data_IF_269672284619
#
_entry.id   IF_269672284619
#
_cell.length_a   1.000
_cell.length_b   1.000
_cell.length_c   1.000
_cell.angle_alpha   90.00
_cell.angle_beta   90.00
_cell.angle_gamma   90.00
#
_symmetry.space_group_name_H-M   'P 1'
#
loop_
_entity.id
_entity.type
_entity.pdbx_description
1 polymer ?
#
# COMPACT_ATOMS: atom_id res chain seq x y z
N UNK A 1 -33.94 7.12 -20.70
CA UNK A 1 -32.63 6.29 -20.85
C UNK A 1 -31.61 6.94 -21.26
N UNK A 2 -31.79 7.83 -22.31
CA UNK A 2 -30.61 8.26 -22.53
C UNK A 2 -29.28 9.12 -22.48
N UNK A 3 -30.02 9.65 -21.28
CA UNK A 3 -29.05 10.41 -20.39
C UNK A 3 -27.99 9.62 -19.68
N UNK A 4 -28.22 8.13 -19.41
CA UNK A 4 -27.17 6.92 -18.31
C UNK A 4 -25.97 7.13 -19.39
N UNK A 5 -26.18 7.32 -20.54
CA UNK A 5 -25.09 6.99 -22.03
C UNK A 5 -24.23 8.22 -22.31
N UNK A 6 -22.99 8.43 -21.94
CA UNK A 6 -22.30 10.25 -21.97
C UNK A 6 -21.81 10.33 -23.69
N UNK A 7 -21.81 9.05 -24.06
CA UNK A 7 -21.54 9.43 -25.56
C UNK A 7 -22.15 9.62 -26.18
N UNK A 8 -23.50 10.35 -26.02
CA UNK A 8 -24.91 10.37 -27.18
C UNK A 8 -24.33 12.07 -26.87
N UNK A 9 -24.74 12.46 -27.99
CA UNK A 9 -24.64 14.02 -28.57
C UNK A 9 -26.04 14.78 -28.48
N UNK A 10 -26.87 14.53 -28.40
CA UNK A 10 -27.75 15.43 -28.21
C UNK A 10 -27.36 16.40 -27.06
N UNK A 11 -27.49 17.78 -27.75
CA UNK A 11 -27.65 18.91 -27.38
C UNK A 11 -28.84 19.41 -26.20
N UNK A 12 -29.87 18.65 -26.58
CA UNK A 12 -30.85 18.78 -25.30
C UNK A 12 -30.88 18.17 -23.91
N UNK A 13 -30.36 16.96 -24.60
CA UNK A 13 -29.61 15.71 -22.81
C UNK A 13 -28.62 16.20 -22.42
N UNK A 14 -27.41 17.22 -23.05
CA UNK A 14 -26.06 17.23 -22.18
C UNK A 14 -26.50 17.72 -20.65
N UNK A 15 -27.03 18.63 -20.34
CA UNK A 15 -27.34 18.73 -18.91
C UNK A 15 -27.74 17.72 -18.41
N UNK A 16 -28.73 16.78 -18.72
CA UNK A 16 -29.01 15.51 -17.99
C UNK A 16 -27.79 14.87 -18.01
N UNK A 17 -27.51 14.34 -18.88
CA UNK A 17 -25.98 13.74 -18.73
C UNK A 17 -25.16 13.85 -18.08
N UNK A 18 -24.52 15.11 -17.84
CA UNK A 18 -23.84 15.84 -16.89
C UNK A 18 -23.73 15.60 -15.54
N UNK A 19 -25.70 15.73 -15.20
CA UNK A 19 -26.05 15.50 -14.00
C UNK A 19 -25.94 13.64 -13.13
N UNK A 20 -26.43 12.89 -14.42
CA UNK A 20 -26.70 11.66 -14.21
C UNK A 20 -25.09 11.18 -14.02
N UNK A 21 -24.57 11.36 -14.85
CA UNK A 21 -22.91 10.73 -14.67
C UNK A 21 -22.11 11.30 -13.24
N UNK A 22 -22.86 12.67 -12.89
CA UNK A 22 -21.82 13.10 -11.52
C UNK A 22 -22.47 11.86 -10.73
N UNK A 23 -23.73 11.98 -10.32
CA UNK A 23 -24.23 11.15 -9.71
C UNK A 23 -24.13 9.64 -9.74
N UNK A 24 -23.62 9.00 -11.11
CA UNK A 24 -23.15 7.92 -11.16
C UNK A 24 -21.56 7.43 -10.30
N UNK A 25 -21.13 8.66 -10.48
CA UNK A 25 -19.55 8.84 -10.97
C UNK A 25 -19.23 8.32 -9.31
N UNK A 26 -20.11 9.95 -8.26
CA UNK A 26 -19.78 9.69 -6.96
C UNK A 26 -20.37 8.27 -6.02
N UNK A 27 -21.77 7.16 -6.70
CA UNK A 27 -22.07 6.39 -5.93
C UNK A 27 -21.00 5.13 -5.84
N UNK A 28 -20.54 5.75 -7.45
CA UNK A 28 -19.40 4.03 -7.52
C UNK A 28 -17.88 4.48 -6.72
N UNK A 29 -17.78 5.85 -6.49
CA UNK A 29 -16.66 5.85 -5.89
C UNK A 29 -16.87 5.57 -4.14
N UNK A 30 -18.44 6.21 -3.88
CA UNK A 30 -18.99 5.50 -2.56
C UNK A 30 -18.57 4.10 -2.63
N UNK A 31 -19.13 3.47 -3.09
CA UNK A 31 -19.24 2.03 -2.71
C UNK A 31 -17.60 1.24 -2.94
N UNK A 32 -16.82 1.96 -3.79
CA UNK A 32 -15.51 0.81 -4.15
C UNK A 32 -14.52 1.80 -3.14
N UNK A 33 -15.11 2.65 -1.74
CA UNK A 33 -14.30 3.31 0.00
C UNK A 33 -15.16 2.71 0.80
N UNK A 34 -16.02 1.47 -0.16
CA UNK A 34 -16.17 0.87 1.58
C UNK A 34 -15.55 -0.61 1.58
N UNK A 35 -15.69 -1.32 2.82
CA UNK A 35 -14.69 -2.49 2.67
C UNK A 35 -15.10 -3.47 1.89
N UNK A 36 -16.42 -4.10 1.54
CA UNK A 36 -16.89 -4.61 0.19
C UNK A 36 -16.41 -4.24 -0.88
N UNK A 37 -16.18 -3.04 -1.54
CA UNK A 37 -16.03 -2.75 -2.59
C UNK A 37 -14.33 -2.84 -2.64
N UNK A 38 -13.54 -2.37 -1.23
CA UNK A 38 -11.94 -2.97 -1.41
C UNK A 38 -12.11 -4.42 -1.58
N UNK A 39 -12.68 -5.28 -1.39
CA UNK A 39 -12.51 -6.43 -1.25
C UNK A 39 -12.72 -7.18 -2.41
N UNK A 40 -13.81 -6.25 -3.15
CA UNK A 40 -13.72 -6.36 -4.92
C UNK A 40 -13.06 -6.42 -5.74
N UNK A 41 -12.33 -4.72 -5.48
CA UNK A 41 -11.02 -4.90 -6.02
C UNK A 41 -9.50 -5.62 -6.01
N UNK A 42 -10.07 -6.32 -5.04
CA UNK A 42 -8.98 -7.27 -4.62
C UNK A 42 -7.95 -6.13 -4.20
N UNK A 43 -7.75 -5.17 -3.74
CA UNK A 43 -6.87 -4.06 -2.48
C UNK A 43 -6.63 -4.80 -1.72
N UNK A 44 -4.82 -4.83 -1.35
CA UNK A 44 -4.50 -5.39 -0.23
C UNK A 44 -4.17 -4.37 0.83
N UNK A 45 -4.02 -3.37 0.62
CA UNK A 45 -2.84 -2.10 0.84
C UNK A 45 -1.46 -2.70 1.23
N UNK A 46 -1.14 -1.70 1.83
CA UNK A 46 0.35 -1.66 2.20
C UNK A 46 0.47 -3.02 3.33
N UNK A 47 0.92 -4.07 3.04
CA UNK A 47 1.85 -4.85 3.84
C UNK A 47 3.19 -4.67 4.30
N UNK A 48 3.28 -4.91 5.53
CA UNK A 48 4.64 -4.70 5.99
C UNK A 48 5.53 -5.52 4.97
N UNK A 49 6.41 -5.13 4.24
CA UNK A 49 7.18 -6.25 3.60
C UNK A 49 8.65 -6.42 4.90
N UNK A 50 9.30 -7.47 4.37
CA UNK A 50 10.52 -7.59 4.89
C UNK A 50 11.87 -7.38 3.96
N UNK A 51 12.41 -6.12 4.49
CA UNK A 51 13.32 -5.64 3.61
C UNK A 51 14.39 -6.02 4.36
N UNK A 52 15.72 -6.67 3.55
CA UNK A 52 17.20 -7.26 4.18
C UNK A 52 17.78 -6.73 3.52
N UNK A 53 17.92 -5.52 3.24
CA UNK A 53 18.96 -4.91 2.00
C UNK A 53 19.20 -5.41 0.86
N UNK A 54 19.78 -4.95 0.16
CA UNK A 54 20.38 -4.80 -1.00
C UNK A 54 20.50 -6.16 -1.39
N UNK A 55 20.20 -7.09 -2.76
CA UNK A 55 20.54 -8.35 -2.36
C UNK A 55 22.02 -8.32 -2.46
N UNK A 56 22.97 -9.50 -2.09
CA UNK A 56 24.39 -9.81 -2.54
C UNK A 56 25.02 -9.91 -3.73
N UNK A 57 23.85 -10.79 -4.90
CA UNK A 57 24.32 -10.40 -6.43
C UNK A 57 24.50 -8.76 -6.96
N UNK A 58 23.81 -8.03 -6.47
CA UNK A 58 23.68 -6.40 -6.89
C UNK A 58 24.88 -5.86 -6.38
N UNK A 59 24.81 -5.88 -5.15
CA UNK A 59 26.26 -5.63 -4.54
C UNK A 59 27.58 -6.17 -5.03
N UNK A 60 27.87 -7.62 -5.41
CA UNK A 60 28.97 -7.58 -5.74
C UNK A 60 28.83 -7.17 -7.12
N UNK A 61 27.77 -6.52 -7.74
CA UNK A 61 28.07 -6.11 -9.39
C UNK A 61 28.52 -4.62 -9.41
N UNK A 62 28.57 -3.78 -8.09
CA UNK A 62 28.45 -2.58 -8.33
C UNK A 62 29.58 -2.85 -6.93
N UNK A 63 30.60 -4.12 -6.66
CA UNK A 63 32.13 -3.70 -6.05
C UNK A 63 31.47 -3.58 -4.69
N UNK A 64 30.29 -3.65 -4.36
CA UNK A 64 29.73 -3.23 -2.62
C UNK A 64 29.65 -4.39 -2.12
N UNK A 65 30.18 -4.45 -0.72
CA UNK A 65 29.65 -5.61 0.21
C UNK A 65 29.14 -4.53 1.64
N UNK A 66 28.36 -5.08 2.06
CA UNK A 66 28.04 -4.73 3.78
C UNK A 66 29.18 -5.22 4.66
N UNK A 67 29.51 -4.62 6.11
CA UNK A 67 30.50 -4.22 7.14
C UNK A 67 29.73 -5.60 8.24
N UNK A 68 30.54 -6.43 8.17
CA UNK A 68 29.80 -7.53 9.41
C UNK A 68 29.45 -7.21 10.68
N UNK A 69 30.37 -5.76 10.89
CA UNK A 69 30.16 -5.20 12.26
C UNK A 69 28.36 -4.71 12.39
N UNK A 70 28.10 -3.89 11.06
CA UNK A 70 27.08 -3.51 11.00
C UNK A 70 25.72 -4.04 10.86
N UNK A 71 25.68 -5.28 10.08
CA UNK A 71 25.12 -6.23 9.35
C UNK A 71 24.98 -6.94 11.16
N UNK A 72 25.85 -7.31 12.13
CA UNK A 72 25.31 -7.83 13.11
C UNK A 72 24.52 -6.83 14.39
N UNK A 73 24.57 -5.39 13.85
CA UNK A 73 24.04 -4.17 14.59
C UNK A 73 22.26 -4.38 14.30
N UNK A 74 22.37 -4.53 12.93
CA UNK A 74 20.98 -4.57 12.12
C UNK A 74 19.79 -5.53 12.58
N UNK A 75 18.26 -4.81 12.57
CA UNK A 75 17.47 -5.66 13.21
C UNK A 75 17.57 -7.56 12.89
N UNK A 76 17.10 -8.44 14.09
CA UNK A 76 17.45 -9.69 13.65
C UNK A 76 16.02 -9.88 13.73
N UNK A 77 15.22 -10.20 12.20
CA UNK A 77 14.00 -10.34 12.02
C UNK A 77 13.21 -10.97 12.67
N UNK A 78 14.06 -12.63 12.59
CA UNK A 78 13.32 -13.49 13.29
C UNK A 78 12.93 -13.56 15.08
N UNK A 79 13.33 -12.28 15.67
CA UNK A 79 12.86 -11.74 17.20
C UNK A 79 12.31 -10.29 17.07
N UNK A 80 12.00 -9.71 15.96
CA UNK A 80 11.26 -8.77 16.00
C UNK A 80 10.13 -8.54 16.57
N UNK A 81 9.27 -9.30 16.87
CA UNK A 81 8.00 -9.25 17.69
C UNK A 81 8.51 -9.49 18.97
N UNK A 82 9.44 -10.33 19.14
CA UNK A 82 9.84 -9.99 20.51
C UNK A 82 10.01 -8.77 21.39
N UNK A 83 9.22 -8.56 23.13
CA UNK A 83 8.97 -7.26 23.16
C UNK A 83 10.63 -7.06 24.69
N UNK A 84 11.18 -5.97 23.98
CA UNK A 84 12.54 -5.84 24.48
C UNK A 84 12.46 -5.19 26.50
N UNK A 85 13.28 -6.18 26.64
CA UNK A 85 12.92 -5.99 28.42
C UNK A 85 14.17 -5.30 28.60
N UNK A 86 14.29 -4.22 29.93
CA UNK A 86 15.42 -4.25 30.54
C UNK A 86 15.83 -4.02 31.64
N UNK A 87 17.05 -4.45 32.16
CA UNK A 87 17.19 -4.43 33.58
C UNK A 87 17.39 -2.75 33.96
N UNK A 88 17.41 -2.92 35.38
CA UNK A 88 17.89 -1.29 36.55
C UNK A 88 18.79 -0.35 35.71
N UNK A 89 19.30 -1.26 35.23
CA UNK A 89 21.23 -0.63 35.02
C UNK A 89 20.71 -0.15 33.51
N UNK A 90 19.66 -0.37 32.74
CA UNK A 90 19.29 0.10 31.49
C UNK A 90 19.77 -0.76 30.53
N UNK A 91 20.44 -2.18 30.37
CA UNK A 91 21.12 -3.21 29.78
C UNK A 91 19.64 -3.43 29.34
N UNK A 92 19.99 -3.98 28.07
CA UNK A 92 19.25 -5.03 26.96
C UNK A 92 19.24 -6.24 27.70
N UNK A 93 18.22 -7.18 28.36
CA UNK A 93 18.38 -8.14 28.30
C UNK A 93 17.29 -9.00 27.04
N UNK A 94 16.53 -8.57 26.60
CA UNK A 94 16.01 -9.89 25.83
C UNK A 94 15.74 -8.85 24.37
#
# INVERSE_FOLDING_TARGET
>A
DEIAYPDVQDDALQPGIAFFTLMRNMTLTGYYTTELGFRDLGYQGNTPNLWDGVPEAVLARHGKSYDAEWLAKCVDQTRRDITAEWDDEMNLIT
#
